data_IF_896214301503
#
_entry.id   IF_896214301503
#
_cell.length_a   1.000
_cell.length_b   1.000
_cell.length_c   1.000
_cell.angle_alpha   90.00
_cell.angle_beta   90.00
_cell.angle_gamma   90.00
#
_symmetry.space_group_name_H-M   'P 1'
#
loop_
_entity.id
_entity.type
_entity.pdbx_description
1 polymer ?
#
# COMPACT_ATOMS: atom_id res chain seq x y z
N UNK A 1 -46.49 28.55 29.17
CA UNK A 1 -46.04 28.76 28.15
C UNK A 1 -44.76 27.32 27.81
N UNK A 2 -44.76 27.30 26.35
CA UNK A 2 -43.92 26.09 25.94
C UNK A 2 -42.57 26.37 26.00
N UNK A 3 -41.47 25.86 26.90
CA UNK A 3 -40.01 26.35 27.13
C UNK A 3 -39.23 25.66 25.94
N UNK A 4 -39.29 26.12 24.99
CA UNK A 4 -38.56 25.66 23.45
C UNK A 4 -36.88 25.52 24.36
N UNK A 5 -36.86 23.76 23.83
CA UNK A 5 -35.41 23.05 24.33
C UNK A 5 -34.47 23.52 22.71
N UNK A 6 -34.22 24.62 22.47
CA UNK A 6 -33.74 25.28 21.63
C UNK A 6 -32.66 26.31 21.33
N UNK A 7 -31.98 26.55 22.80
CA UNK A 7 -31.26 27.20 23.28
C UNK A 7 -30.09 26.09 23.62
N UNK A 8 -28.81 26.45 23.15
CA UNK A 8 -27.76 25.69 23.16
C UNK A 8 -27.45 24.64 22.14
N UNK A 9 -27.97 25.18 20.81
CA UNK A 9 -27.62 23.73 19.68
C UNK A 9 -26.39 23.76 19.47
N UNK A 10 -25.92 22.68 19.09
CA UNK A 10 -24.47 22.36 18.60
C UNK A 10 -24.47 23.10 17.27
N UNK A 11 -23.91 24.12 17.15
CA UNK A 11 -23.81 25.22 15.75
C UNK A 11 -24.78 26.60 16.16
N UNK A 12 -24.95 27.30 16.85
CA UNK A 12 -26.08 28.19 16.92
C UNK A 12 -24.74 29.19 16.65
N UNK A 13 -25.16 30.11 16.20
CA UNK A 13 -24.63 31.43 16.01
C UNK A 13 -23.26 31.28 15.07
N UNK A 14 -22.88 30.15 14.86
CA UNK A 14 -21.98 29.96 13.64
C UNK A 14 -22.70 30.06 12.42
N UNK A 15 -21.95 30.83 11.33
CA UNK A 15 -22.07 30.41 9.55
C UNK A 15 -22.24 29.07 9.45
N UNK A 16 -22.77 28.86 8.40
CA UNK A 16 -23.08 27.58 8.08
C UNK A 16 -21.99 27.26 6.83
N UNK A 17 -21.16 25.93 7.33
CA UNK A 17 -20.17 26.10 6.59
C UNK A 17 -20.50 25.60 5.46
N UNK A 18 -19.96 26.10 4.47
CA UNK A 18 -20.74 26.16 2.20
C UNK A 18 -21.60 26.13 2.18
N UNK A 19 -21.96 27.71 2.65
CA UNK A 19 -23.69 28.24 2.08
C UNK A 19 -23.13 29.03 1.09
N UNK A 20 -21.84 29.16 0.90
CA UNK A 20 -21.16 30.36 -0.66
C UNK A 20 -20.95 29.17 -1.49
N UNK A 21 -21.06 27.88 -1.14
CA UNK A 21 -21.03 27.01 -2.47
C UNK A 21 -22.05 26.96 -3.25
N UNK A 22 -21.87 26.44 -4.30
CA UNK A 22 -23.04 25.65 -5.71
C UNK A 22 -23.46 24.96 -5.03
N UNK A 23 -25.06 25.43 -4.91
CA UNK A 23 -26.23 24.35 -4.42
C UNK A 23 -26.34 22.51 -5.38
N UNK A 24 -25.23 21.68 -4.33
CA UNK A 24 -25.03 20.58 -4.71
C UNK A 24 -26.34 19.66 -4.06
N UNK A 25 -27.83 19.46 -5.55
CA UNK A 25 -29.16 18.53 -4.40
C UNK A 25 -28.55 17.54 -3.70
N UNK A 26 -27.01 17.08 -3.82
CA UNK A 26 -26.44 15.87 -3.55
C UNK A 26 -25.91 15.91 -1.84
N UNK A 27 -26.14 16.95 -1.76
CA UNK A 27 -24.96 17.97 -0.50
C UNK A 27 -24.83 16.82 0.67
N UNK A 28 -25.98 16.69 1.03
CA UNK A 28 -26.65 15.45 2.30
C UNK A 28 -26.24 13.97 1.87
N UNK A 29 -26.27 13.60 0.70
CA UNK A 29 -26.05 12.30 0.86
C UNK A 29 -24.34 12.36 0.74
N UNK A 30 -24.18 13.03 0.06
CA UNK A 30 -22.07 12.81 0.17
C UNK A 30 -21.32 12.87 1.47
N UNK A 31 -22.37 14.41 2.46
CA UNK A 31 -22.09 14.10 3.43
C UNK A 31 -22.26 12.74 4.44
N UNK A 32 -23.91 12.42 4.09
CA UNK A 32 -23.71 10.75 4.60
C UNK A 32 -22.90 9.73 4.44
N UNK A 33 -22.77 9.49 3.31
CA UNK A 33 -21.55 8.74 2.85
C UNK A 33 -20.04 9.06 3.28
N UNK A 34 -20.07 9.96 3.40
CA UNK A 34 -18.70 10.37 4.44
C UNK A 34 -18.53 9.60 5.79
N UNK A 35 -19.92 10.18 6.44
CA UNK A 35 -19.80 10.26 7.83
C UNK A 35 -19.90 8.70 8.23
N UNK A 36 -21.03 8.17 7.74
CA UNK A 36 -20.98 6.79 8.11
C UNK A 36 -20.26 5.89 7.33
N UNK A 37 -19.18 6.32 6.75
CA UNK A 37 -18.22 5.38 5.70
C UNK A 37 -18.67 4.23 4.79
N UNK A 38 -19.82 4.76 4.00
CA UNK A 38 -20.41 3.39 3.46
C UNK A 38 -19.84 3.22 1.85
N UNK A 39 -19.04 2.38 1.91
CA UNK A 39 -18.95 1.35 0.40
C UNK A 39 -20.05 1.31 -0.19
N UNK A 40 -20.53 1.91 -1.15
CA UNK A 40 -21.57 1.89 -1.89
C UNK A 40 -21.03 1.42 -2.93
N UNK A 41 -19.91 0.73 -3.28
CA UNK A 41 -19.76 -0.10 -4.58
C UNK A 41 -20.67 -1.74 -4.64
N UNK A 42 -21.14 -1.76 -5.70
CA UNK A 42 -21.71 -3.18 -6.19
C UNK A 42 -20.47 -4.63 -6.05
N UNK A 43 -20.87 -5.45 -6.18
CA UNK A 43 -19.86 -6.47 -5.94
C UNK A 43 -18.96 -6.80 -7.29
N UNK A 44 -19.53 -6.27 -8.48
CA UNK A 44 -19.15 -6.21 -9.66
C UNK A 44 -17.49 -5.36 -9.64
N UNK A 45 -17.93 -4.21 -9.12
CA UNK A 45 -17.01 -2.69 -9.04
C UNK A 45 -16.05 -3.05 -8.10
N UNK A 46 -16.32 -3.56 -6.50
CA UNK A 46 -15.89 -3.53 -5.63
C UNK A 46 -14.33 -4.55 -6.42
N UNK A 47 -14.69 -5.13 -6.77
CA UNK A 47 -13.90 -7.02 -7.01
C UNK A 47 -13.15 -6.73 -8.47
N UNK A 48 -13.84 -5.66 -9.05
CA UNK A 48 -12.39 -5.25 -10.40
C UNK A 48 -11.52 -4.19 -9.85
N UNK A 49 -11.87 -3.66 -8.23
CA UNK A 49 -10.97 -2.84 -8.04
C UNK A 49 -10.15 -3.29 -7.12
N UNK A 50 -10.50 -4.51 -6.42
CA UNK A 50 -9.33 -5.40 -5.77
C UNK A 50 -8.63 -5.92 -7.02
N UNK A 51 -9.28 -6.44 -7.86
CA UNK A 51 -8.47 -6.79 -8.62
C UNK A 51 -7.30 -6.52 -9.49
N UNK A 52 -7.50 -4.69 -9.61
CA UNK A 52 -6.42 -4.10 -10.20
C UNK A 52 -5.69 -3.77 -8.93
N UNK A 53 -5.56 -4.23 -7.92
CA UNK A 53 -4.76 -3.87 -6.15
C UNK A 53 -4.33 -5.30 -5.87
N UNK A 54 -4.62 -6.25 -6.50
CA UNK A 54 -4.62 -7.74 -6.13
C UNK A 54 -2.62 -7.37 -5.60
N UNK A 55 -2.22 -7.48 -7.11
CA UNK A 55 -0.53 -7.28 -6.63
C UNK A 55 0.07 -7.06 -5.65
N UNK A 56 -0.48 -5.70 -5.21
CA UNK A 56 -0.04 -5.05 -4.47
C UNK A 56 -0.60 -5.13 -3.38
N UNK A 57 -1.44 -6.03 -2.69
CA UNK A 57 -1.67 -6.81 -1.76
C UNK A 57 -1.02 -7.90 -1.52
N UNK A 58 -1.12 -8.90 -2.37
CA UNK A 58 0.22 -10.08 -2.09
C UNK A 58 1.50 -9.27 -2.07
N UNK A 59 2.30 -8.88 -2.66
CA UNK A 59 3.28 -7.89 -2.34
C UNK A 59 3.76 -7.89 -0.97
N UNK A 60 2.82 -7.57 -0.03
CA UNK A 60 3.31 -7.20 1.01
C UNK A 60 3.23 -8.64 1.98
N UNK A 61 2.84 -9.85 1.44
CA UNK A 61 3.13 -11.07 2.20
C UNK A 61 4.04 -11.51 2.25
N UNK A 62 4.68 -12.14 3.11
CA UNK A 62 6.33 -12.86 3.36
C UNK A 62 6.07 -13.57 2.94
N UNK A 63 5.21 -14.87 3.32
CA UNK A 63 5.46 -16.18 3.16
C UNK A 63 4.03 -16.73 1.62
N UNK A 64 4.67 -18.16 1.58
CA UNK A 64 3.19 -18.68 0.29
C UNK A 64 2.41 -18.49 0.76
N UNK A 65 1.67 -19.32 1.90
CA UNK A 65 0.75 -19.83 2.23
C UNK A 65 -0.05 -18.48 2.46
N UNK A 66 0.35 -17.31 2.84
CA UNK A 66 -0.13 -15.79 2.64
C UNK A 66 -0.89 -15.61 1.38
N UNK A 67 -0.19 -15.55 0.65
CA UNK A 67 -0.61 -15.34 -1.06
C UNK A 67 -1.52 -16.39 -1.32
N UNK A 68 -1.14 -17.67 -1.30
CA UNK A 68 -1.76 -18.58 -1.87
C UNK A 68 -4.11 -18.59 -0.54
N UNK A 69 -3.70 -18.08 0.42
CA UNK A 69 -5.08 -18.02 0.92
C UNK A 69 -5.74 -16.61 0.67
N UNK A 70 -4.77 -15.53 0.04
CA UNK A 70 -5.38 -14.71 -0.23
C UNK A 70 -5.74 -14.17 -1.54
N UNK A 71 -5.27 -15.29 -2.23
CA UNK A 71 -5.91 -15.49 -3.64
C UNK A 71 -6.89 -16.26 -3.75
N UNK A 72 -6.96 -17.66 -2.84
CA UNK A 72 -8.17 -18.10 -2.91
C UNK A 72 -9.65 -17.62 -1.98
N UNK A 73 -9.46 -16.79 -1.49
CA UNK A 73 -10.15 -15.40 -0.71
C UNK A 73 -10.36 -14.67 -1.69
N UNK A 74 -10.13 -14.09 -2.58
CA UNK A 74 -10.55 -13.26 -3.41
C UNK A 74 -11.37 -14.12 -4.59
N UNK A 75 -10.86 -15.39 -4.99
CA UNK A 75 -11.47 -16.46 -5.99
C UNK A 75 -13.11 -16.86 -5.57
N UNK A 76 -12.81 -16.88 -4.25
CA UNK A 76 -14.29 -17.22 -3.33
C UNK A 76 -15.67 -16.36 -3.32
N UNK A 77 -14.86 -14.99 -3.01
CA UNK A 77 -15.70 -13.47 -3.15
C UNK A 77 -16.14 -13.89 -4.51
N UNK A 78 -15.26 -13.83 -5.53
CA UNK A 78 -15.92 -13.47 -7.34
C UNK A 78 -17.03 -14.79 -7.09
N UNK A 79 -16.76 -16.14 -6.66
CA UNK A 79 -17.40 -17.58 -7.13
C UNK A 79 -19.32 -16.76 -6.47
N UNK A 80 -19.06 -16.65 -4.99
CA UNK A 80 -20.47 -16.26 -4.11
C UNK A 80 -20.68 -14.69 -5.28
N UNK A 81 -20.14 -13.52 -5.13
CA UNK A 81 -20.70 -12.65 -5.75
C UNK A 81 -21.59 -13.05 -7.11
N UNK A 82 -20.83 -14.19 -7.72
CA UNK A 82 -21.76 -14.44 -9.50
C UNK A 82 -23.27 -15.36 -8.85
N UNK A 83 -23.08 -16.20 -7.69
CA UNK A 83 -23.97 -16.80 -7.45
C UNK A 83 -24.77 -16.62 -6.69
N UNK A 84 -24.66 -14.99 -5.64
CA UNK A 84 -26.09 -14.36 -5.26
C UNK A 84 -26.97 -13.95 -5.99
N UNK A 85 -26.72 -13.58 -7.62
CA UNK A 85 -27.41 -13.56 -7.99
C UNK A 85 -28.67 -11.84 -7.81
N UNK A 86 -28.16 -10.99 -6.87
CA UNK A 86 -28.84 -10.07 -6.40
C UNK A 86 -29.19 -8.53 -7.45
N UNK A 87 -29.06 -8.87 -8.69
CA UNK A 87 -29.13 -7.80 -9.44
C UNK A 87 -28.16 -7.29 -9.80
N UNK A 88 -27.72 -5.96 -10.65
CA UNK A 88 -26.69 -5.03 -10.87
C UNK A 88 -25.88 -5.53 -11.95
N UNK A 89 -24.52 -5.16 -11.70
CA UNK A 89 -24.06 -5.49 -13.09
C UNK A 89 -23.22 -6.43 -13.28
N UNK A 90 -23.08 -7.36 -14.11
CA UNK A 90 -22.49 -8.88 -13.77
C UNK A 90 -21.27 -8.61 -13.41
N UNK A 91 -20.80 -9.33 -13.00
CA UNK A 91 -19.25 -9.61 -12.81
C UNK A 91 -18.33 -10.73 -13.53
N UNK A 92 -17.62 -9.58 -14.10
CA UNK A 92 -17.02 -10.23 -15.05
C UNK A 92 -15.29 -10.34 -14.55
N UNK A 93 -15.24 -10.22 -13.69
CA UNK A 93 -13.78 -10.20 -13.22
C UNK A 93 -13.15 -11.86 -13.27
N UNK A 94 -11.97 -12.13 -13.59
CA UNK A 94 -12.12 -13.58 -13.72
C UNK A 94 -11.31 -13.98 -12.31
N UNK A 95 -11.28 -15.55 -12.33
CA UNK A 95 -10.31 -16.30 -11.23
C UNK A 95 -9.29 -16.44 -11.85
N UNK A 96 -8.60 -15.97 -10.12
CA UNK A 96 -6.69 -15.65 -10.26
C UNK A 96 -6.38 -17.18 -10.10
N UNK A 97 -5.45 -17.68 -11.10
CA UNK A 97 -5.07 -18.84 -11.09
C UNK A 97 -3.75 -18.85 -9.86
N UNK A 98 -4.07 -19.82 -8.58
CA UNK A 98 -3.05 -19.50 -7.86
C UNK A 98 -1.56 -19.44 -7.73
N UNK A 99 -1.51 -20.69 -8.36
CA UNK A 99 0.04 -21.12 -8.53
C UNK A 99 1.30 -19.99 -9.58
N UNK A 100 0.13 -19.35 -10.49
CA UNK A 100 0.69 -18.42 -11.28
C UNK A 100 1.01 -17.35 -10.33
N UNK A 101 0.00 -17.42 -9.46
CA UNK A 101 0.34 -15.50 -8.93
C UNK A 101 1.12 -15.87 -7.69
N UNK A 102 1.37 -17.03 -7.12
CA UNK A 102 2.29 -17.31 -6.26
C UNK A 102 3.71 -17.50 -6.97
N UNK A 103 3.71 -18.04 -8.57
CA UNK A 103 5.27 -17.69 -8.30
C UNK A 103 5.69 -16.34 -9.04
N UNK A 104 4.51 -15.13 -9.54
CA UNK A 104 4.47 -14.09 -10.32
C UNK A 104 5.14 -13.36 -8.90
N UNK A 105 4.13 -13.38 -7.72
CA UNK A 105 4.75 -13.10 -6.50
C UNK A 105 6.27 -13.26 -5.84
N UNK A 106 6.59 -14.36 -6.25
CA UNK A 106 8.01 -15.02 -5.54
C UNK A 106 9.01 -14.32 -6.64
N UNK A 107 8.92 -14.21 -8.44
CA UNK A 107 10.05 -13.27 -8.94
C UNK A 107 9.79 -12.01 -8.29
N UNK A 108 8.65 -11.31 -8.12
CA UNK A 108 8.49 -9.85 -8.17
C UNK A 108 9.63 -9.47 -6.54
N UNK A 109 9.77 -10.24 -5.24
CA UNK A 109 10.14 -10.45 -4.35
C UNK A 109 11.66 -10.94 -4.31
N UNK A 110 11.98 -11.67 -5.60
CA UNK A 110 13.62 -11.72 -5.30
C UNK A 110 13.81 -10.30 -6.39
N UNK A 111 13.39 -9.76 -7.08
CA UNK A 111 14.42 -8.47 -7.69
C UNK A 111 14.31 -7.40 -6.72
N UNK A 112 13.35 -7.44 -5.37
CA UNK A 112 13.33 -5.87 -4.69
C UNK A 112 14.26 -6.67 -3.70
N UNK A 113 14.71 -7.86 -3.23
CA UNK A 113 15.42 -8.38 -2.26
C UNK A 113 16.80 -8.16 -2.75
N UNK A 114 16.94 -8.38 -4.40
CA UNK A 114 18.41 -8.82 -5.03
C UNK A 114 18.57 -7.09 -5.14
N UNK A 115 18.01 -6.05 -5.16
CA UNK A 115 17.97 -4.74 -5.23
C UNK A 115 18.46 -4.00 -3.62
N UNK A 116 17.80 -4.58 -2.82
CA UNK A 116 17.79 -4.23 -1.52
C UNK A 116 19.38 -4.57 -0.83
N UNK A 117 20.06 -5.71 -1.54
CA UNK A 117 21.32 -6.35 -0.65
C UNK A 117 21.97 -5.47 -1.92
N UNK A 118 22.02 -4.83 -3.11
CA UNK A 118 23.03 -4.20 -3.75
C UNK A 118 23.11 -2.73 -2.80
N UNK A 119 21.80 -2.22 -2.45
CA UNK A 119 21.93 -0.77 -2.05
C UNK A 119 22.53 -0.75 -0.36
N UNK A 120 22.38 -1.97 -0.25
CA UNK A 120 23.51 -2.30 1.39
C UNK A 120 24.89 -2.13 1.32
N UNK A 121 24.71 -3.08 -0.03
CA UNK A 121 26.08 -3.15 -0.24
C UNK A 121 27.14 -2.02 -0.33
N UNK A 122 26.23 -1.12 -1.77
CA UNK A 122 26.83 0.50 -1.90
C UNK A 122 26.95 1.33 -0.66
N UNK A 123 26.15 1.23 0.36
CA UNK A 123 26.36 2.18 1.66
C UNK A 123 27.14 1.83 2.51
N UNK A 124 27.56 -0.06 2.24
CA UNK A 124 28.69 -0.22 3.56
C UNK A 124 30.23 0.06 2.44
N UNK A 125 30.47 0.10 1.26
CA UNK A 125 30.96 0.50 0.62
C UNK A 125 31.65 1.75 1.17
N UNK A 126 30.57 2.82 0.64
CA UNK A 126 30.53 4.07 0.89
C UNK A 126 30.92 4.25 2.13
N UNK A 127 30.42 3.98 3.08
CA UNK A 127 30.87 3.80 4.50
C UNK A 127 32.54 2.93 4.61
N UNK A 128 32.81 2.31 4.21
CA UNK A 128 34.27 1.86 3.92
C UNK A 128 35.58 3.08 3.20
N UNK A 129 35.05 3.34 2.41
CA UNK A 129 35.63 4.32 1.85
C UNK A 129 35.68 5.65 2.50
N UNK A 130 34.85 5.95 3.43
CA UNK A 130 35.02 7.27 4.42
C UNK A 130 35.96 7.27 5.41
N UNK A 131 35.47 6.00 5.74
CA UNK A 131 36.57 5.23 7.07
C UNK A 131 37.65 5.90 7.21
N UNK A 132 38.31 6.12 8.03
CA UNK A 132 39.57 7.08 7.69
C UNK A 132 40.75 5.46 8.31
N UNK A 133 41.55 5.55 7.20
CA UNK A 133 43.01 4.19 7.41
C UNK A 133 43.25 4.09 8.51
N UNK A 134 42.89 3.09 9.16
CA UNK A 134 43.75 2.59 10.41
C UNK A 134 44.87 2.92 11.04
N UNK A 135 45.41 2.36 12.13
CA UNK A 135 47.03 3.57 12.36
C UNK A 135 47.76 2.10 11.61
N UNK A 136 47.53 1.14 11.66
CA UNK A 136 48.34 -0.42 11.06
C UNK A 136 48.18 -0.04 9.49
N UNK A 137 47.50 0.02 8.94
CA UNK A 137 47.38 0.66 7.41
C UNK A 137 48.58 1.76 7.25
N UNK A 138 48.46 2.97 8.01
CA UNK A 138 49.26 4.01 7.88
C UNK A 138 50.76 3.58 7.76
N UNK A 139 51.15 2.77 9.11
CA UNK A 139 52.21 2.02 9.45
C UNK A 139 52.52 1.00 8.00
N UNK A 140 51.86 0.53 7.83
CA UNK A 140 52.16 0.13 6.61
C UNK A 140 52.89 0.72 5.00
N UNK A 141 51.67 1.56 4.89
CA UNK A 141 51.88 2.47 3.63
C UNK A 141 53.32 3.23 4.10
N UNK A 142 53.50 3.82 5.19
CA UNK A 142 55.06 4.62 5.44
C UNK A 142 56.00 3.84 4.89
N UNK A 143 56.18 1.88 6.25
CA UNK A 143 57.26 1.23 5.48
C UNK A 143 57.65 0.46 4.15
N UNK A 144 56.35 0.71 3.19
CA UNK A 144 56.47 0.64 2.04
C UNK A 144 57.18 1.88 1.32
N UNK A 145 56.69 3.55 1.67
CA UNK A 145 57.52 4.03 1.46
C UNK A 145 58.84 4.40 1.40
N UNK A 146 59.22 3.96 2.48
CA UNK A 146 60.67 4.05 3.05
C UNK A 146 61.50 2.77 1.91
N UNK A 147 60.89 1.22 2.10
CA UNK A 147 61.75 0.70 1.31
C UNK A 147 61.51 0.62 -0.59
N UNK A 148 60.61 1.31 -1.04
CA UNK A 148 60.73 1.72 -2.40
C UNK A 148 61.40 2.82 -2.76
N UNK A 149 62.11 3.64 -2.05
CA UNK A 149 63.08 4.38 -2.27
C UNK A 149 64.45 4.18 -1.67
N UNK A 150 65.15 3.23 -2.48
CA UNK A 150 66.43 3.38 -2.83
C UNK A 150 66.74 3.37 -4.12
N UNK A 151 67.80 3.75 -4.73
CA UNK A 151 67.98 4.00 -5.78
C UNK A 151 69.31 2.83 -6.79
#
# INVERSE_FOLDING_TARGET
MRDGEFDNLPGAGKPIPGIDRPHDPDWWLKRLVEREKISVLPPALALRTEDARLDEVLDRESVEDGVRRLVEDFNARIIDARRQLQGGPPVITALRDVDVEVEAWARRRRVRLAEQKRRLAEIRAAERAAAPPSRWQRLIARLRRMVGRRP
#
